data_IF_819306932049
#
_entry.id   IF_819306932049
#
_cell.length_a   1.000
_cell.length_b   1.000
_cell.length_c   1.000
_cell.angle_alpha   90.00
_cell.angle_beta   90.00
_cell.angle_gamma   90.00
#
_symmetry.space_group_name_H-M   'P 1'
#
loop_
_entity.id
_entity.type
_entity.pdbx_description
1 polymer ?
#
# COMPACT_ATOMS: atom_id res chain seq x y z
N UNK A 1 -45.91 0.75 23.61
CA UNK A 1 -44.15 0.62 23.37
C UNK A 1 -43.94 -0.79 24.00
N UNK A 2 -43.46 -1.28 23.69
CA UNK A 2 -42.33 -2.77 24.41
C UNK A 2 -41.62 -2.13 25.32
N UNK A 3 -41.20 -3.06 26.48
CA UNK A 3 -39.80 -2.94 27.48
C UNK A 3 -38.76 -3.18 26.66
N UNK A 4 -37.79 -2.49 26.82
CA UNK A 4 -36.22 -2.44 26.47
C UNK A 4 -35.95 -3.61 27.90
N UNK A 5 -35.85 -4.75 27.33
CA UNK A 5 -34.77 -5.72 28.72
C UNK A 5 -34.50 -6.80 27.69
N UNK A 6 -33.14 -6.39 27.46
CA UNK A 6 -32.49 -7.38 27.02
C UNK A 6 -31.43 -7.56 27.82
N UNK A 7 -31.26 -7.83 28.91
CA UNK A 7 -30.56 -8.16 30.09
C UNK A 7 -29.20 -8.90 29.12
N UNK A 8 -27.89 -8.53 28.61
CA UNK A 8 -26.63 -8.95 28.00
C UNK A 8 -26.47 -10.84 29.11
N UNK A 9 -26.15 -11.72 28.52
CA UNK A 9 -26.07 -13.06 29.44
C UNK A 9 -24.60 -12.64 29.60
N UNK A 10 -24.86 -13.28 30.90
CA UNK A 10 -23.52 -13.19 31.96
C UNK A 10 -22.49 -14.37 31.30
N UNK A 11 -21.19 -13.80 30.10
CA UNK A 11 -20.73 -14.62 29.84
C UNK A 11 -19.57 -15.71 30.86
N UNK A 12 -19.96 -16.49 31.22
CA UNK A 12 -19.09 -17.32 31.75
C UNK A 12 -17.79 -17.27 31.44
N UNK A 13 -16.27 -16.55 31.52
CA UNK A 13 -15.32 -16.29 31.05
C UNK A 13 -14.24 -17.98 31.27
N UNK A 14 -14.53 -18.43 32.42
CA UNK A 14 -14.11 -19.67 32.41
C UNK A 14 -14.38 -20.49 31.48
N UNK A 15 -15.61 -21.23 30.99
CA UNK A 15 -15.85 -22.17 29.66
C UNK A 15 -15.29 -21.42 29.10
N UNK A 16 -15.35 -19.88 28.54
CA UNK A 16 -15.15 -19.39 27.25
C UNK A 16 -13.94 -19.55 27.24
N UNK A 17 -12.60 -19.24 27.79
CA UNK A 17 -10.97 -19.40 27.40
C UNK A 17 -10.95 -20.97 27.75
N UNK A 18 -11.36 -21.90 27.50
CA UNK A 18 -11.38 -23.54 27.42
C UNK A 18 -12.41 -23.68 26.02
N UNK A 19 -12.83 -23.23 25.46
CA UNK A 19 -13.44 -23.14 23.53
C UNK A 19 -12.06 -23.15 22.78
N UNK A 20 -12.00 -24.20 22.16
CA UNK A 20 -10.76 -24.53 21.12
C UNK A 20 -10.59 -22.79 20.38
N UNK A 21 -9.35 -22.65 20.16
CA UNK A 21 -9.26 -21.07 19.61
C UNK A 21 -10.20 -21.14 17.74
N UNK A 22 -10.36 -19.78 18.01
CA UNK A 22 -11.28 -19.94 16.31
C UNK A 22 -10.25 -19.89 15.30
N UNK A 23 -10.65 -20.88 14.05
CA UNK A 23 -9.74 -20.97 12.99
C UNK A 23 -10.12 -19.55 12.48
N UNK A 24 -8.96 -18.28 12.81
CA UNK A 24 -8.85 -17.08 12.09
C UNK A 24 -7.70 -17.51 10.96
N UNK A 25 -8.02 -17.90 9.52
CA UNK A 25 -7.94 -17.47 8.34
C UNK A 25 -7.51 -16.39 8.06
N UNK A 26 -6.21 -15.64 8.08
CA UNK A 26 -6.01 -14.41 8.01
C UNK A 26 -5.47 -14.51 6.52
N UNK A 27 -6.72 -13.97 5.55
CA UNK A 27 -6.92 -13.45 4.12
C UNK A 27 -6.00 -12.49 4.11
N UNK A 28 -4.18 -12.60 3.97
CA UNK A 28 -3.33 -11.87 2.87
C UNK A 28 -3.96 -10.87 2.01
N UNK A 29 -3.55 -9.86 1.42
CA UNK A 29 -4.15 -8.78 0.11
C UNK A 29 -3.35 -9.00 -0.69
N UNK A 30 -3.71 -9.54 -1.94
CA UNK A 30 -2.83 -10.05 -3.74
C UNK A 30 -1.76 -9.23 -3.30
N UNK A 31 -1.72 -7.96 -3.22
CA UNK A 31 -0.18 -7.16 -3.31
C UNK A 31 0.64 -7.55 -2.19
N UNK A 32 0.13 -7.62 -1.23
CA UNK A 32 1.12 -8.74 -0.01
C UNK A 32 1.84 -10.53 -0.50
N UNK A 33 0.79 -11.10 -1.50
CA UNK A 33 1.61 -12.46 -2.21
C UNK A 33 2.19 -11.89 -3.13
N UNK A 34 1.75 -10.94 -3.93
CA UNK A 34 3.28 -10.84 -5.36
C UNK A 34 4.33 -10.61 -4.43
N UNK A 35 4.18 -9.69 -3.43
CA UNK A 35 5.72 -8.87 -3.09
C UNK A 35 6.46 -10.19 -2.14
N UNK A 36 5.80 -11.23 -1.56
CA UNK A 36 6.24 -12.44 -1.41
C UNK A 36 6.69 -13.33 -1.85
N UNK A 37 6.03 -13.28 -3.28
CA UNK A 37 6.34 -14.20 -5.00
C UNK A 37 7.42 -13.52 -5.01
N UNK A 38 7.52 -12.61 -4.81
CA UNK A 38 8.90 -11.41 -5.34
C UNK A 38 9.89 -12.45 -4.54
N UNK A 39 9.86 -12.39 -3.03
CA UNK A 39 10.97 -12.13 -2.30
C UNK A 39 10.86 -14.17 -2.21
N UNK A 40 11.16 -14.64 -2.88
CA UNK A 40 10.79 -16.17 -2.76
C UNK A 40 11.77 -16.47 -4.09
N UNK A 41 11.04 -15.67 -5.11
CA UNK A 41 11.93 -15.60 -6.59
C UNK A 41 13.27 -15.44 -6.21
N UNK A 42 13.50 -14.19 -5.53
CA UNK A 42 14.89 -13.31 -5.28
C UNK A 42 15.49 -14.55 -4.21
N UNK A 43 14.71 -15.47 -3.26
CA UNK A 43 15.90 -16.05 -2.09
C UNK A 43 16.03 -17.87 -3.03
N UNK A 44 15.38 -17.64 -4.17
CA UNK A 44 15.80 -19.33 -4.76
C UNK A 44 17.04 -18.34 -5.30
N UNK A 45 17.18 -17.49 -6.54
CA UNK A 45 18.35 -16.67 -7.13
C UNK A 45 19.70 -16.78 -6.33
N UNK A 46 19.63 -16.16 -4.72
CA UNK A 46 20.51 -15.99 -3.84
C UNK A 46 21.02 -17.49 -3.56
N UNK A 47 19.91 -18.38 -2.91
CA UNK A 47 20.34 -19.78 -2.75
C UNK A 47 21.38 -20.63 -3.94
N UNK A 48 20.36 -20.70 -4.78
CA UNK A 48 21.20 -21.46 -6.39
C UNK A 48 22.61 -20.71 -6.62
N UNK A 49 23.12 -20.08 -5.67
CA UNK A 49 25.01 -20.00 -5.84
C UNK A 49 24.99 -20.23 -4.82
N UNK A 50 24.60 -20.73 -3.71
CA UNK A 50 25.61 -21.74 -2.50
C UNK A 50 25.48 -23.13 -2.77
N UNK A 51 25.82 -23.82 -1.62
CA UNK A 51 26.46 -24.98 -1.95
C UNK A 51 25.92 -25.70 -0.18
N UNK A 52 24.38 -26.17 -0.21
CA UNK A 52 23.95 -26.61 -1.57
C UNK A 52 23.11 -25.57 -2.17
N UNK A 53 23.09 -25.96 -3.34
CA UNK A 53 22.34 -24.76 -4.61
C UNK A 53 20.54 -25.47 -4.00
N UNK A 54 19.81 -25.33 -3.10
CA UNK A 54 18.52 -25.58 -1.90
C UNK A 54 17.89 -24.96 -1.35
N UNK A 55 17.23 -24.11 -2.05
CA UNK A 55 16.15 -23.16 -0.73
C UNK A 55 15.94 -23.82 0.10
N UNK A 56 15.31 -24.95 -0.07
CA UNK A 56 14.49 -25.74 1.02
C UNK A 56 15.96 -25.96 2.39
N UNK A 57 16.64 -26.08 1.78
CA UNK A 57 17.59 -26.24 2.89
C UNK A 57 18.32 -25.38 3.30
N UNK A 58 18.14 -23.90 2.81
CA UNK A 58 18.29 -22.57 3.54
C UNK A 58 17.17 -22.10 4.70
N UNK A 59 16.20 -22.53 4.56
CA UNK A 59 14.85 -22.05 5.21
C UNK A 59 15.06 -22.69 6.56
N UNK A 60 15.15 -24.02 6.62
CA UNK A 60 15.33 -24.69 7.46
C UNK A 60 16.68 -24.71 8.32
N UNK A 61 18.21 -24.28 7.79
CA UNK A 61 19.37 -23.70 8.57
C UNK A 61 19.47 -22.47 8.39
N UNK A 62 18.42 -21.88 9.09
CA UNK A 62 18.76 -20.03 8.85
C UNK A 62 19.61 -20.02 9.87
N UNK A 63 20.45 -19.23 9.76
CA UNK A 63 21.76 -17.96 10.85
C UNK A 63 22.00 -16.68 10.35
N UNK A 64 21.93 -15.77 11.29
CA UNK A 64 21.98 -14.35 11.11
C UNK A 64 23.16 -14.24 10.06
N UNK A 65 24.21 -14.92 9.93
CA UNK A 65 25.08 -14.70 8.69
C UNK A 65 24.99 -15.14 7.47
N UNK A 66 23.45 -15.96 7.42
CA UNK A 66 22.95 -16.27 6.27
C UNK A 66 22.03 -15.38 5.60
N UNK A 67 21.20 -14.78 6.65
CA UNK A 67 20.46 -13.03 6.14
C UNK A 67 21.39 -11.97 5.48
N UNK A 68 22.15 -12.19 6.53
CA UNK A 68 23.17 -10.82 6.02
C UNK A 68 23.64 -10.92 4.39
N UNK A 69 24.19 -12.42 4.48
CA UNK A 69 24.61 -13.06 2.92
C UNK A 69 23.17 -12.29 1.95
N UNK A 70 21.73 -12.76 2.27
CA UNK A 70 20.95 -12.89 1.23
C UNK A 70 20.47 -11.09 0.90
N UNK A 71 20.80 -10.16 1.87
CA UNK A 71 20.51 -8.70 2.84
C UNK A 71 21.76 -8.31 1.28
N UNK A 72 22.98 -8.51 1.59
CA UNK A 72 23.96 -8.02 0.82
C UNK A 72 23.67 -8.25 -0.91
N UNK A 73 23.76 -9.61 -1.05
CA UNK A 73 23.18 -9.71 -2.26
C UNK A 73 22.07 -8.66 -3.10
N UNK A 74 21.14 -8.59 -2.23
CA UNK A 74 19.80 -7.97 -2.14
C UNK A 74 20.15 -6.67 -2.60
N UNK A 75 21.00 -5.93 -2.14
CA UNK A 75 21.23 -4.67 -2.33
C UNK A 75 22.29 -4.53 -3.16
N UNK A 76 23.31 -5.77 -3.44
CA UNK A 76 24.40 -5.33 -4.79
C UNK A 76 23.47 -5.44 -5.71
N UNK A 77 22.39 -6.37 -6.30
CA UNK A 77 21.07 -6.75 -7.15
C UNK A 77 20.45 -5.70 -7.83
N UNK A 78 19.90 -4.78 -6.64
CA UNK A 78 18.72 -4.13 -6.63
C UNK A 78 19.19 -2.57 -6.82
N UNK A 79 20.23 -2.26 -6.63
CA UNK A 79 20.96 -0.80 -6.29
C UNK A 79 19.95 -0.06 -5.48
N UNK A 80 19.62 -0.76 -4.47
CA UNK A 80 18.88 0.18 -3.28
C UNK A 80 19.33 1.21 -2.75
N UNK A 81 18.96 2.42 -3.06
CA UNK A 81 18.98 3.76 -2.62
C UNK A 81 18.81 4.11 -1.37
N UNK A 82 17.83 3.90 -0.64
CA UNK A 82 17.03 4.02 0.57
C UNK A 82 16.73 2.65 1.63
N UNK A 83 17.13 3.66 3.00
CA UNK A 83 17.14 2.42 3.84
C UNK A 83 15.33 1.65 4.28
N UNK A 84 14.72 2.78 3.72
CA UNK A 84 13.08 2.33 4.04
C UNK A 84 12.49 1.29 3.00
N UNK A 85 13.02 1.21 2.19
CA UNK A 85 13.31 -0.05 0.97
C UNK A 85 13.89 -1.46 1.45
N UNK A 86 14.98 -1.22 1.97
CA UNK A 86 15.61 -2.34 2.40
C UNK A 86 15.22 -2.79 3.73
N UNK A 87 14.64 -1.82 4.50
CA UNK A 87 13.54 -2.61 5.59
C UNK A 87 12.07 -3.00 5.21
N UNK A 88 11.18 -2.46 3.92
CA UNK A 88 10.50 -3.03 3.35
C UNK A 88 10.69 -4.50 3.10
N UNK A 89 11.93 -4.81 2.11
CA UNK A 89 12.34 -6.12 1.80
C UNK A 89 12.63 -7.04 3.48
N UNK A 90 13.42 -6.70 3.94
CA UNK A 90 13.46 -7.20 5.41
C UNK A 90 12.25 -7.92 6.20
N UNK A 91 11.46 -6.75 6.15
CA UNK A 91 10.18 -7.52 6.90
C UNK A 91 9.07 -8.38 5.52
N UNK A 92 9.47 -7.82 4.23
CA UNK A 92 8.78 -9.53 3.91
C UNK A 92 9.59 -10.45 3.86
N UNK A 93 10.89 -10.33 3.82
CA UNK A 93 11.56 -11.83 3.85
C UNK A 93 11.13 -12.63 5.21
N UNK A 94 11.12 -11.56 6.42
CA UNK A 94 10.47 -12.39 7.39
C UNK A 94 9.33 -13.19 7.55
N UNK A 95 8.50 -12.14 6.78
CA UNK A 95 6.74 -12.81 6.32
C UNK A 95 6.85 -13.70 5.32
N UNK A 96 7.77 -14.14 4.62
CA UNK A 96 8.35 -15.16 3.62
C UNK A 96 8.32 -16.39 4.14
N UNK A 97 9.73 -15.88 5.20
CA UNK A 97 10.13 -17.05 5.98
C UNK A 97 9.38 -18.00 6.98
N UNK A 98 8.31 -17.18 7.73
CA UNK A 98 7.22 -17.63 8.52
C UNK A 98 6.36 -18.20 7.77
N UNK A 99 5.52 -17.67 6.52
CA UNK A 99 5.14 -18.78 5.86
C UNK A 99 5.49 -19.95 5.52
N UNK A 100 6.50 -20.12 4.84
CA UNK A 100 7.17 -21.41 4.28
C UNK A 100 7.58 -22.52 5.58
N UNK A 101 7.64 -21.62 6.56
CA UNK A 101 7.93 -22.55 7.87
C UNK A 101 7.26 -23.04 8.72
N UNK A 102 6.19 -22.60 8.53
CA UNK A 102 5.50 -21.99 9.91
C UNK A 102 5.69 -21.71 11.09
N UNK A 103 6.62 -21.58 11.62
CA UNK A 103 7.21 -21.02 12.59
C UNK A 103 7.51 -18.99 12.34
N UNK A 104 7.59 -18.89 13.99
CA UNK A 104 7.96 -17.40 14.17
C UNK A 104 9.90 -17.06 13.80
N UNK A 105 10.07 -15.89 13.63
CA UNK A 105 12.13 -15.63 13.80
C UNK A 105 11.88 -15.62 15.66
N UNK A 106 12.69 -16.26 16.05
CA UNK A 106 12.85 -15.96 17.49
C UNK A 106 13.24 -14.50 17.33
N UNK A 107 12.52 -13.62 18.59
CA UNK A 107 13.12 -12.51 18.86
C UNK A 107 13.70 -11.71 19.32
N UNK A 108 15.37 -12.75 19.80
CA UNK A 108 16.38 -12.34 19.36
C UNK A 108 17.20 -12.06 18.00
N UNK A 109 16.98 -13.12 17.05
CA UNK A 109 17.34 -12.91 15.88
C UNK A 109 16.29 -11.99 14.83
N UNK A 110 15.24 -11.76 14.95
CA UNK A 110 14.92 -10.63 14.83
C UNK A 110 15.26 -9.58 15.24
N UNK A 111 15.83 -9.05 16.32
CA UNK A 111 16.12 -8.22 16.86
C UNK A 111 17.51 -7.83 16.04
N UNK A 112 18.30 -8.48 16.35
CA UNK A 112 19.82 -9.12 15.48
C UNK A 112 19.76 -8.64 13.66
N UNK A 113 18.82 -9.33 13.50
CA UNK A 113 18.81 -8.76 11.68
C UNK A 113 18.28 -7.44 11.61
N UNK A 114 17.64 -6.77 12.47
CA UNK A 114 17.37 -5.33 12.32
C UNK A 114 18.47 -4.54 13.12
N UNK A 115 19.17 -4.62 13.61
CA UNK A 115 20.49 -4.29 13.97
C UNK A 115 21.88 -4.56 13.00
N UNK A 116 21.81 -5.81 11.89
CA UNK A 116 22.71 -5.69 11.17
C UNK A 116 21.87 -4.59 9.97
N UNK A 117 20.78 -4.75 9.53
CA UNK A 117 20.28 -3.85 8.69
C UNK A 117 20.36 -2.58 8.56
N UNK A 118 20.39 -1.96 9.94
CA UNK A 118 21.00 -0.90 10.09
C UNK A 118 22.07 -0.30 9.91
N UNK A 119 23.28 -1.33 10.16
CA UNK A 119 24.94 -1.43 10.05
C UNK A 119 24.92 -1.35 8.25
N UNK A 120 24.09 -2.33 8.04
CA UNK A 120 24.55 -2.88 6.45
C UNK A 120 23.51 -1.49 5.36
N UNK A 121 22.69 -0.53 6.21
CA UNK A 121 22.60 0.65 5.62
C UNK A 121 23.51 1.77 6.05
N UNK A 122 24.03 1.83 6.88
CA UNK A 122 25.44 2.84 6.74
C UNK A 122 26.33 2.35 5.86
N UNK A 123 26.68 1.11 5.81
CA UNK A 123 27.90 0.52 4.97
C UNK A 123 28.11 0.93 3.52
N UNK A 124 26.86 0.41 3.16
CA UNK A 124 26.09 0.48 1.59
C UNK A 124 25.75 2.39 1.50
N UNK A 125 25.79 3.03 2.67
CA UNK A 125 25.56 4.39 2.21
C UNK A 125 24.21 4.85 1.63
N UNK A 126 23.39 3.88 2.26
CA UNK A 126 21.41 4.35 2.17
C UNK A 126 20.82 5.50 2.71
N UNK A 127 19.75 6.33 1.73
CA UNK A 127 19.51 7.65 2.40
C UNK A 127 18.33 6.96 3.17
N UNK A 128 18.60 7.40 4.83
CA UNK A 128 17.63 8.05 5.68
C UNK A 128 17.04 8.85 5.68
N UNK A 129 16.53 9.87 4.70
CA UNK A 129 15.48 10.55 4.33
C UNK A 129 14.49 9.82 3.78
N UNK A 130 13.55 10.85 3.69
CA UNK A 130 12.08 10.08 3.16
C UNK A 130 12.21 10.50 1.46
N UNK A 131 12.00 10.09 0.75
CA UNK A 131 11.86 9.97 -1.03
C UNK A 131 11.44 11.21 -0.66
N UNK A 132 11.41 12.41 -1.39
CA UNK A 132 11.07 13.94 -1.51
C UNK A 132 10.13 13.41 -2.91
N UNK A 133 8.57 13.80 -3.11
CA UNK A 133 8.22 13.90 -3.94
C UNK A 133 8.52 15.40 -3.89
N UNK A 134 8.40 16.46 -5.80
CA UNK A 134 8.12 17.21 -5.80
C UNK A 134 6.64 17.83 -5.65
N UNK A 135 6.68 18.91 -4.63
CA UNK A 135 5.25 19.46 -4.87
C UNK A 135 4.09 19.35 -5.98
N UNK A 136 3.11 18.86 -5.37
CA UNK A 136 2.52 19.64 -6.89
C UNK A 136 1.38 20.69 -6.57
N UNK A 137 1.73 21.90 -6.89
CA UNK A 137 0.22 22.89 -6.32
C UNK A 137 -0.40 23.38 -7.54
N UNK A 138 -1.41 24.17 -7.53
CA UNK A 138 -2.59 24.07 -8.31
C UNK A 138 -1.50 25.08 -9.59
N UNK A 139 -0.58 25.59 -9.84
CA UNK A 139 0.17 26.53 -10.44
C UNK A 139 0.74 25.09 -11.29
N UNK A 140 1.25 23.97 -10.75
CA UNK A 140 1.98 22.97 -11.75
C UNK A 140 0.51 22.08 -12.31
N UNK A 141 -0.76 22.32 -11.44
CA UNK A 141 -1.78 21.48 -12.29
C UNK A 141 -2.37 22.62 -13.21
N UNK A 142 -2.12 23.68 -13.48
CA UNK A 142 -2.60 24.81 -14.29
C UNK A 142 -1.49 24.50 -15.90
N UNK A 143 -0.16 24.71 -15.29
CA UNK A 143 0.86 24.39 -16.03
C UNK A 143 0.62 23.18 -16.92
N UNK A 144 0.07 21.95 -16.42
CA UNK A 144 0.11 20.49 -17.21
C UNK A 144 -0.92 20.29 -17.68
N UNK A 145 -2.08 21.19 -17.03
CA UNK A 145 -2.95 20.96 -18.12
C UNK A 145 -2.70 21.63 -18.97
N UNK A 146 -2.17 22.77 -19.59
CA UNK A 146 -2.35 23.80 -20.49
C UNK A 146 -1.41 22.95 -21.55
N UNK A 147 0.16 22.63 -20.88
CA UNK A 147 0.91 21.39 -22.00
C UNK A 147 0.29 20.55 -22.43
N UNK A 148 -0.77 19.51 -22.08
CA UNK A 148 -1.68 18.59 -22.60
C UNK A 148 -2.71 19.24 -23.17
N UNK A 149 -3.09 20.41 -23.37
CA UNK A 149 -4.19 20.78 -24.20
C UNK A 149 -3.71 21.40 -25.16
N UNK A 150 -2.76 22.27 -24.93
CA UNK A 150 -2.04 23.41 -26.59
C UNK A 150 -0.98 22.76 -26.92
N UNK A 151 0.17 22.36 -25.96
CA UNK A 151 1.41 21.97 -26.24
C UNK A 151 2.18 21.06 -26.45
N UNK A 152 1.47 19.82 -25.75
CA UNK A 152 2.13 18.12 -26.11
C UNK A 152 1.52 17.82 -27.27
N UNK A 153 2.37 17.22 -28.24
CA UNK A 153 1.95 16.43 -28.67
C UNK A 153 1.37 14.51 -28.67
N UNK A 154 1.13 14.60 -27.52
CA UNK A 154 0.70 13.56 -26.98
C UNK A 154 -0.27 12.88 -27.66
N UNK A 155 -0.93 12.00 -27.90
CA UNK A 155 -2.14 11.42 -29.09
C UNK A 155 -3.07 11.15 -27.25
N UNK A 156 -3.82 10.87 -27.11
CA UNK A 156 -4.87 11.00 -26.43
C UNK A 156 -5.97 9.93 -27.38
N UNK A 157 -6.14 8.68 -26.64
CA UNK A 157 -7.47 8.12 -27.80
C UNK A 157 -8.63 9.47 -28.11
N UNK A 158 -9.03 9.72 -27.21
CA UNK A 158 -10.01 10.67 -27.10
C UNK A 158 -9.91 11.67 -26.54
N UNK A 159 -10.32 13.22 -26.53
CA UNK A 159 -10.89 14.11 -26.52
C UNK A 159 -11.08 13.95 -24.74
N UNK A 160 -12.16 13.54 -24.46
CA UNK A 160 -12.77 12.91 -23.17
C UNK A 160 -11.76 12.33 -22.63
N UNK A 161 -11.24 11.38 -23.00
CA UNK A 161 -9.46 10.91 -21.59
C UNK A 161 -9.01 11.95 -21.47
N UNK A 162 -8.75 12.92 -22.43
CA UNK A 162 -7.48 14.16 -21.62
C UNK A 162 -8.39 15.07 -20.91
N UNK A 163 -9.54 15.16 -20.98
CA UNK A 163 -10.96 16.16 -19.91
C UNK A 163 -10.84 15.30 -18.66
N UNK A 164 -11.14 13.91 -18.38
CA UNK A 164 -11.39 13.00 -17.38
C UNK A 164 -10.00 12.82 -16.83
N UNK A 165 -9.00 13.06 -17.57
CA UNK A 165 -7.67 12.93 -16.93
C UNK A 165 -7.56 14.30 -15.77
N UNK A 166 -7.55 15.44 -16.69
CA UNK A 166 -7.35 16.78 -15.89
C UNK A 166 -8.68 16.79 -14.43
N UNK A 167 -9.90 16.21 -15.05
CA UNK A 167 -10.82 16.22 -14.06
C UNK A 167 -10.37 15.65 -12.62
N UNK A 168 -9.77 14.21 -12.84
CA UNK A 168 -9.19 13.58 -11.82
C UNK A 168 -8.32 14.46 -10.83
N UNK A 169 -7.34 14.90 -11.76
CA UNK A 169 -6.52 15.85 -11.35
C UNK A 169 -6.27 16.58 -10.11
N UNK A 170 -7.26 17.30 -10.71
CA UNK A 170 -7.80 18.47 -9.95
C UNK A 170 -8.71 18.11 -8.62
N UNK A 171 -9.62 16.92 -9.12
CA UNK A 171 -10.08 16.09 -8.01
C UNK A 171 -8.86 15.65 -6.65
N UNK A 172 -7.96 15.04 -6.96
CA UNK A 172 -6.87 15.16 -6.43
C UNK A 172 -6.34 16.50 -5.48
N UNK A 173 -6.13 17.14 -6.35
CA UNK A 173 -5.22 18.46 -5.68
C UNK A 173 -6.33 18.88 -5.16
N UNK A 174 -7.28 19.06 -4.76
CA UNK A 174 -8.46 19.81 -4.06
C UNK A 174 -8.62 18.76 -3.00
N UNK A 175 -8.58 17.73 -3.01
CA UNK A 175 -8.73 16.92 -1.86
C UNK A 175 -7.52 15.94 -1.59
N UNK A 176 -6.85 15.88 -1.60
CA UNK A 176 -5.53 14.97 -1.52
C UNK A 176 -5.71 13.82 -1.46
N UNK A 177 -7.01 13.37 -2.58
CA UNK A 177 -7.16 11.76 -2.48
C UNK A 177 -6.04 11.23 -3.66
N UNK A 178 -5.89 9.93 -3.01
CA UNK A 178 -5.01 8.99 -3.77
C UNK A 178 -5.91 8.39 -4.89
N UNK A 179 -4.41 8.67 -6.08
CA UNK A 179 -5.45 7.73 -7.76
C UNK A 179 -6.92 6.91 -7.49
N UNK A 180 -6.05 5.68 -6.36
CA UNK A 180 -6.69 4.54 -6.10
C UNK A 180 -8.10 4.33 -5.46
N UNK A 181 -7.90 5.83 -4.76
CA UNK A 181 -9.61 5.81 -4.33
C UNK A 181 -10.57 7.08 -5.61
N UNK A 182 -9.82 7.51 -6.41
CA UNK A 182 -10.53 7.93 -7.37
C UNK A 182 -10.88 6.95 -9.01
N UNK A 183 -10.08 6.25 -9.07
CA UNK A 183 -10.10 5.14 -9.56
C UNK A 183 -9.67 3.94 -9.49
N UNK A 184 -10.32 2.82 -10.55
CA UNK A 184 -10.26 1.71 -10.34
C UNK A 184 -8.79 1.27 -10.68
N UNK A 185 -7.93 0.63 -9.66
CA UNK A 185 -6.65 0.43 -10.53
C UNK A 185 -6.87 -1.04 -10.88
N UNK A 186 -6.68 -1.37 -11.94
CA UNK A 186 -7.13 -2.90 -12.67
C UNK A 186 -5.08 -3.49 -12.12
N UNK A 187 -4.55 -2.66 -11.57
CA UNK A 187 -3.28 -3.39 -10.94
C UNK A 187 -3.53 -4.36 -9.54
N UNK A 188 -4.59 -4.34 -8.80
CA UNK A 188 -5.63 -4.91 -7.97
C UNK A 188 -6.12 -6.05 -8.54
N UNK A 189 -5.64 -7.09 -8.72
CA UNK A 189 -6.16 -8.12 -9.15
C UNK A 189 -7.97 -8.57 -8.67
N UNK A 190 -8.35 -7.67 -7.91
CA UNK A 190 -9.63 -7.20 -7.25
C UNK A 190 -10.53 -6.00 -7.37
N UNK A 191 -9.87 -5.26 -7.94
CA UNK A 191 -10.08 -3.68 -8.04
C UNK A 191 -10.36 -3.19 -6.70
N UNK A 192 -9.44 -1.68 -6.55
CA UNK A 192 -9.84 -1.59 -5.35
C UNK A 192 -11.46 -0.88 -5.18
N UNK A 193 -12.06 -0.22 -4.06
CA UNK A 193 -12.87 0.55 -3.76
C UNK A 193 -12.67 1.63 -4.28
N UNK A 194 -13.48 2.55 -5.44
CA UNK A 194 -12.75 3.63 -6.07
C UNK A 194 -14.30 4.54 -6.09
N UNK A 195 -14.10 5.77 -6.59
CA UNK A 195 -15.15 6.89 -6.89
C UNK A 195 -16.22 6.36 -7.67
N UNK A 196 -17.67 6.65 -6.93
CA UNK A 196 -18.56 5.90 -7.89
C UNK A 196 -19.58 7.09 -8.33
N UNK A 197 -20.36 7.37 -9.09
CA UNK A 197 -21.38 8.18 -9.10
C UNK A 197 -22.23 8.54 -8.25
N UNK A 198 -22.90 7.21 -7.26
CA UNK A 198 -23.72 7.89 -5.75
C UNK A 198 -22.35 8.20 -4.92
N UNK A 199 -21.21 8.43 -5.18
CA UNK A 199 -20.89 9.37 -4.06
C UNK A 199 -20.21 10.85 -4.60
N UNK A 200 -21.17 11.36 -5.84
CA UNK A 200 -21.07 12.92 -6.60
C UNK A 200 -22.16 13.48 -6.31
N UNK A 201 -22.63 14.59 -5.68
CA UNK A 201 -23.63 15.47 -5.57
C UNK A 201 -23.61 16.53 -6.78
N UNK A 202 -23.95 17.29 -7.39
CA UNK A 202 -23.98 18.18 -7.89
C UNK A 202 -25.13 19.60 -8.26
N UNK A 203 -24.97 20.03 -7.84
CA UNK A 203 -25.67 21.61 -7.36
C UNK A 203 -25.52 22.73 -8.21
N UNK A 204 -26.59 23.39 -9.09
CA UNK A 204 -26.74 24.94 -10.02
C UNK A 204 -26.96 25.82 -8.58
N UNK A 205 -25.59 26.55 -8.31
CA UNK A 205 -26.31 27.99 -7.58
C UNK A 205 -26.07 29.53 -8.52
N UNK A 206 -26.37 30.25 -7.80
CA UNK A 206 -26.24 31.33 -8.18
C UNK A 206 -24.95 31.82 -7.58
N UNK A 207 -23.82 32.37 -8.90
CA UNK A 207 -22.87 32.76 -8.08
C UNK A 207 -22.74 34.09 -7.60
N UNK A 208 -22.16 34.13 -5.83
CA UNK A 208 -22.04 35.03 -5.25
C UNK A 208 -21.69 36.44 -5.76
N UNK A 209 -20.48 36.22 -6.84
CA UNK A 209 -19.79 37.77 -7.26
C UNK A 209 -20.69 38.32 -8.94
N UNK A 210 -21.43 37.53 -9.01
CA UNK A 210 -22.25 37.32 -10.23
C UNK A 210 -23.72 37.14 -10.19
N UNK A 211 -24.76 37.92 -9.61
CA UNK A 211 -25.96 37.18 -9.65
C UNK A 211 -26.73 37.19 -11.15
N UNK A 212 -26.21 37.37 -11.86
CA UNK A 212 -26.54 37.19 -13.33
C UNK A 212 -26.20 35.52 -13.94
N UNK A 213 -25.09 35.05 -12.72
CA UNK A 213 -24.74 33.82 -13.79
C UNK A 213 -24.64 32.53 -12.69
N UNK A 214 -25.14 31.53 -13.03
CA UNK A 214 -24.94 30.49 -12.35
C UNK A 214 -23.58 29.79 -12.22
N UNK A 215 -23.01 28.50 -11.12
CA UNK A 215 -21.94 28.16 -10.81
C UNK A 215 -22.54 26.40 -10.56
N UNK A 216 -21.57 25.64 -11.38
CA UNK A 216 -21.82 24.73 -11.03
C UNK A 216 -21.09 23.72 -10.04
N UNK A 217 -21.34 23.56 -8.89
CA UNK A 217 -21.18 22.88 -7.72
C UNK A 217 -20.76 21.26 -7.56
N UNK A 218 -20.12 20.88 -7.73
CA UNK A 218 -19.64 19.64 -7.30
C UNK A 218 -19.32 19.21 -5.93
N UNK A 219 -19.92 18.68 -5.15
CA UNK A 219 -19.04 18.03 -3.49
C UNK A 219 -19.30 16.36 -3.85
N UNK A 220 -17.83 15.93 -3.92
CA UNK A 220 -17.78 14.63 -3.44
C UNK A 220 -16.92 13.73 -2.41
N UNK A 221 -18.03 13.01 -1.94
CA UNK A 221 -17.54 12.23 -0.43
C UNK A 221 -16.40 10.89 -1.25
N UNK A 222 -15.40 11.36 -0.29
CA UNK A 222 -13.92 10.04 -0.80
C UNK A 222 -13.73 9.58 0.68
N UNK A 223 -14.33 8.89 1.62
CA UNK A 223 -14.06 8.38 2.35
C UNK A 223 -14.06 6.71 2.09
N UNK A 224 -13.11 6.36 1.40
CA UNK A 224 -13.08 5.22 0.63
C UNK A 224 -11.85 4.39 1.43
N UNK A 225 -12.19 3.90 2.64
CA UNK A 225 -10.89 3.36 3.34
C UNK A 225 -11.36 1.70 2.69
N UNK A 226 -10.13 0.59 2.96
CA UNK A 226 -9.79 -0.62 2.32
C UNK A 226 -10.86 -1.57 3.35
N UNK A 227 -12.47 -1.78 2.18
CA UNK A 227 -13.09 -2.66 2.78
C UNK A 227 -13.78 -1.81 3.38
N UNK A 228 -13.75 -0.12 3.72
CA UNK A 228 -14.77 0.50 4.46
C UNK A 228 -15.15 1.71 3.62
N UNK A 229 -16.41 1.33 3.34
CA UNK A 229 -16.72 2.40 2.13
C UNK A 229 -17.95 3.49 2.99
N UNK A 230 -17.25 4.71 3.08
CA UNK A 230 -17.88 5.77 3.89
C UNK A 230 -18.37 5.79 5.39
N UNK A 231 -17.15 4.87 5.92
CA UNK A 231 -16.96 4.25 7.64
C UNK A 231 -15.77 5.52 7.86
N UNK A 232 -16.09 6.01 9.49
CA UNK A 232 -15.34 6.63 9.98
C UNK A 232 -13.41 5.78 9.98
N UNK A 233 -12.49 6.14 10.44
CA UNK A 233 -11.57 5.16 11.05
C UNK A 233 -12.28 4.64 12.37
N UNK A 234 -11.93 3.69 12.78
CA UNK A 234 -12.24 2.52 14.29
C UNK A 234 -11.38 3.87 15.29
#
# INVERSE_FOLDING_TARGET
MPPKGSSKPITDYNAFVRLPDPSVKRKRAEATKERLRGIHFNFQKFTSQLTPPDYKYWLENITLRFIEGFIRWYLDEHNEEYHSSLMTVVRFFRMYWSEETGRELSRELGQDVTALSNDLSKEYGLNLGAKQQPPFSINELLLVTHHLLDACDMAFPTFRCLLQLNTLRKMMASTSARPGTLTLSTGYMRGNDALKWKDIELFMVKNPEDPGSQILLMKVQHRLNKGRRNEGAP
#
